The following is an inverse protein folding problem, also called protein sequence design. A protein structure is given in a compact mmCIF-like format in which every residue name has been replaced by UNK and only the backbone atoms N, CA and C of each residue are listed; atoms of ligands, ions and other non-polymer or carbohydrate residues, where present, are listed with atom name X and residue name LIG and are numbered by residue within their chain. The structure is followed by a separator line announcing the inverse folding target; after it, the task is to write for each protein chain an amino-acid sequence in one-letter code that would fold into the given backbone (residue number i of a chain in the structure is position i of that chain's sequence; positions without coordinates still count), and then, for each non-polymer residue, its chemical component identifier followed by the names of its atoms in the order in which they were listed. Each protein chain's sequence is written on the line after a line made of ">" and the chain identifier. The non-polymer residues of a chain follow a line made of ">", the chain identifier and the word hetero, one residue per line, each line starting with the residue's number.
data_IF_723683006611
#
_entry.id   IF_723683006611
#
_cell.length_a   1.000
_cell.length_b   1.000
_cell.length_c   1.000
_cell.angle_alpha   90.00
_cell.angle_beta   90.00
_cell.angle_gamma   90.00
#
_symmetry.space_group_name_H-M   'P 1'
#
loop_
_entity.id
_entity.type
_entity.pdbx_description
1 polymer ?
#
# COMPACT_ATOMS: atom_id res chain seq x y z
N UNK A 1 9.11 26.08 28.08
CA UNK A 1 8.98 24.63 27.76
C UNK A 1 9.20 24.89 26.27
N UNK A 2 10.45 24.90 25.83
CA UNK A 2 10.01 24.78 24.33
C UNK A 2 9.13 23.56 23.27
N UNK A 3 7.90 24.16 22.64
CA UNK A 3 7.29 23.00 21.83
C UNK A 3 7.27 23.81 19.88
N UNK A 4 7.48 22.75 19.45
CA UNK A 4 7.34 23.48 18.16
C UNK A 4 5.98 22.70 17.64
N UNK A 5 5.04 22.86 16.45
CA UNK A 5 4.18 22.33 15.90
C UNK A 5 5.15 21.69 15.02
N UNK A 6 4.23 20.41 14.06
CA UNK A 6 4.27 19.03 13.31
C UNK A 6 3.77 19.98 12.13
N UNK A 7 4.42 21.08 11.63
CA UNK A 7 3.59 21.36 9.82
C UNK A 7 4.06 20.17 9.01
N UNK A 8 3.32 20.14 8.25
CA UNK A 8 3.16 19.70 7.22
C UNK A 8 2.82 20.42 5.91
N UNK A 9 3.19 20.84 5.01
CA UNK A 9 2.80 22.08 3.89
C UNK A 9 2.05 23.15 4.70
N UNK A 10 0.39 23.29 4.78
CA UNK A 10 -0.72 24.51 5.33
C UNK A 10 -0.54 23.39 6.75
N UNK A 11 -0.76 22.46 7.13
CA UNK A 11 -1.25 21.85 7.48
C UNK A 11 -0.54 21.36 9.20
N UNK A 12 -1.03 21.88 10.64
CA UNK A 12 -0.67 21.46 11.78
C UNK A 12 -1.12 20.15 12.36
N UNK A 13 -0.04 18.89 12.48
CA UNK A 13 -0.78 17.60 12.56
C UNK A 13 -0.54 17.41 13.84
N UNK A 14 -0.23 17.99 14.73
CA UNK A 14 0.40 18.44 16.15
C UNK A 14 1.29 19.21 16.69
N UNK A 15 1.72 18.74 17.56
CA UNK A 15 3.06 19.54 18.65
C UNK A 15 3.95 18.41 18.94
N UNK A 16 5.27 18.97 19.33
CA UNK A 16 6.13 18.24 19.43
C UNK A 16 6.72 19.60 20.50
N UNK A 17 6.86 18.27 22.36
CA UNK A 17 7.17 19.79 23.12
C UNK A 17 8.61 18.79 23.84
N UNK A 18 9.80 19.89 24.18
CA UNK A 18 10.62 19.49 24.83
C UNK A 18 10.70 20.24 25.98
N UNK A 19 10.78 19.37 27.43
CA UNK A 19 10.57 19.65 28.40
C UNK A 19 12.31 20.18 28.84
N UNK A 20 12.47 21.35 29.84
CA UNK A 20 13.65 21.03 30.46
C UNK A 20 13.48 20.93 32.08
N UNK A 21 12.14 20.46 32.41
CA UNK A 21 12.13 20.40 33.48
C UNK A 21 13.06 20.07 34.89
N UNK A 22 13.83 19.11 34.38
CA UNK A 22 15.13 18.46 35.63
C UNK A 22 16.12 19.32 35.12
N UNK A 23 16.75 19.62 34.28
CA UNK A 23 18.07 20.77 34.69
C UNK A 23 17.92 21.81 34.85
N UNK A 24 17.27 22.57 34.41
CA UNK A 24 16.19 24.30 34.70
C UNK A 24 17.81 24.89 34.15
N UNK A 25 18.68 24.88 33.21
CA UNK A 25 19.05 25.27 32.32
C UNK A 25 18.70 26.00 31.09
N UNK A 26 19.34 26.86 30.77
CA UNK A 26 18.60 27.54 29.65
C UNK A 26 19.26 27.00 28.38
N UNK A 27 18.17 27.08 27.22
CA UNK A 27 18.29 25.85 26.11
C UNK A 27 19.27 26.51 25.04
N UNK A 28 20.41 25.75 24.67
CA UNK A 28 21.40 26.11 23.83
C UNK A 28 20.95 27.10 22.48
N UNK A 29 21.57 27.42 22.06
CA UNK A 29 21.13 27.96 20.96
C UNK A 29 20.80 27.64 19.86
N UNK A 30 21.21 26.52 19.26
CA UNK A 30 20.61 25.80 18.12
C UNK A 30 19.95 24.58 18.40
N UNK A 31 19.34 24.50 20.22
CA UNK A 31 18.38 23.18 20.28
C UNK A 31 17.45 23.83 19.67
N UNK A 32 16.59 25.09 19.75
CA UNK A 32 15.06 25.35 19.43
C UNK A 32 15.18 25.07 17.26
N UNK A 33 16.37 25.22 16.96
CA UNK A 33 16.58 24.93 15.27
C UNK A 33 16.25 23.44 15.33
N UNK A 34 17.13 22.50 16.30
CA UNK A 34 17.24 21.42 15.75
C UNK A 34 15.75 20.62 16.82
N UNK A 35 14.58 20.76 17.09
CA UNK A 35 13.81 20.96 17.72
C UNK A 35 12.43 20.92 16.45
N UNK A 36 12.65 22.34 15.64
CA UNK A 36 12.01 22.58 14.81
C UNK A 36 12.74 21.50 13.32
N UNK A 37 13.76 21.19 13.25
CA UNK A 37 14.04 20.18 12.19
C UNK A 37 13.52 18.89 12.42
N UNK A 38 13.27 18.26 13.68
CA UNK A 38 12.81 17.19 14.26
C UNK A 38 11.37 17.48 13.92
N UNK A 39 10.80 18.24 14.24
CA UNK A 39 9.49 18.40 14.04
C UNK A 39 8.76 18.63 12.59
N UNK A 40 9.35 19.03 11.77
CA UNK A 40 9.35 18.67 9.90
C UNK A 40 9.61 17.40 9.83
N UNK A 41 10.53 16.89 9.98
CA UNK A 41 10.76 15.49 9.65
C UNK A 41 10.11 14.49 10.13
N UNK A 42 9.53 14.47 11.68
CA UNK A 42 8.23 13.54 12.30
C UNK A 42 7.16 13.80 11.43
N UNK A 43 6.77 15.25 11.18
CA UNK A 43 5.48 15.45 10.20
C UNK A 43 5.23 14.72 8.82
N UNK A 44 6.52 14.54 8.60
CA UNK A 44 6.73 13.72 7.20
C UNK A 44 6.49 12.73 7.39
N UNK A 45 7.57 12.04 8.40
CA UNK A 45 6.98 10.06 8.59
C UNK A 45 5.25 10.46 8.98
N UNK A 46 4.56 11.04 10.04
CA UNK A 46 3.71 10.62 10.08
C UNK A 46 2.73 10.55 8.73
N UNK A 47 2.90 11.83 7.69
CA UNK A 47 1.62 12.06 6.52
C UNK A 47 2.40 10.54 5.76
N UNK A 48 3.59 10.11 5.74
CA UNK A 48 4.02 8.99 4.89
C UNK A 48 3.41 7.61 5.31
N UNK A 49 3.56 7.82 6.87
CA UNK A 49 3.12 6.33 7.40
C UNK A 49 1.24 6.18 7.35
N UNK A 50 0.84 7.80 7.35
CA UNK A 50 -0.92 7.62 7.49
C UNK A 50 -1.10 7.33 5.50
N UNK A 51 -0.50 7.53 4.93
CA UNK A 51 -0.69 7.26 2.84
C UNK A 51 -0.28 5.69 3.05
N UNK A 52 0.95 5.36 3.92
CA UNK A 52 1.14 4.26 3.60
C UNK A 52 0.07 2.55 4.23
N UNK A 53 -0.85 2.81 5.37
CA UNK A 53 -1.22 2.45 5.97
C UNK A 53 -3.05 2.48 5.09
N UNK A 54 -3.54 3.98 4.59
CA UNK A 54 -4.72 4.12 3.79
C UNK A 54 -4.23 3.65 2.60
N UNK A 55 -3.64 3.40 1.97
CA UNK A 55 -3.59 2.08 0.77
C UNK A 55 -3.59 0.76 1.48
N UNK A 56 -2.85 0.29 2.07
CA UNK A 56 -2.89 -1.23 2.65
C UNK A 56 -4.40 -1.47 2.96
N UNK A 57 -5.22 -0.75 3.54
CA UNK A 57 -6.45 -0.79 3.84
C UNK A 57 -7.14 -0.68 2.66
N UNK A 58 -6.81 0.36 1.80
CA UNK A 58 -8.15 -0.54 0.56
C UNK A 58 -7.70 -1.67 -0.15
N UNK A 59 -6.15 -1.42 -0.41
CA UNK A 59 -6.00 -2.86 -1.16
C UNK A 59 -6.74 -4.24 -0.30
N UNK A 60 -6.66 -4.01 0.98
CA UNK A 60 -7.08 -5.15 1.92
C UNK A 60 -8.39 -5.12 1.49
N UNK A 61 -9.62 -3.82 1.57
CA UNK A 61 -10.66 -4.03 1.60
C UNK A 61 -10.95 -4.37 -0.28
N UNK A 62 -10.57 -3.71 -1.27
CA UNK A 62 -10.52 -4.53 -2.33
C UNK A 62 -10.17 -6.29 -2.50
N UNK A 63 -9.25 -7.17 -1.96
CA UNK A 63 -8.98 -7.80 -2.15
C UNK A 63 -10.32 -8.60 -1.10
N UNK A 64 -11.20 -8.11 -0.17
CA UNK A 64 -12.25 -8.43 0.95
C UNK A 64 -12.99 -8.79 0.00
N UNK A 65 -13.25 -7.77 -0.90
CA UNK A 65 -14.64 -7.62 -2.10
C UNK A 65 -14.38 -8.69 -3.11
N UNK A 66 -13.33 -8.92 -3.30
CA UNK A 66 -12.93 -9.69 -4.39
C UNK A 66 -12.93 -11.17 -4.28
N UNK A 67 -12.70 -11.43 -3.40
CA UNK A 67 -12.93 -13.02 -2.65
C UNK A 67 -14.14 -13.47 -1.97
N UNK A 68 -14.92 -12.14 -1.68
CA UNK A 68 -16.22 -12.30 -1.42
C UNK A 68 -17.53 -12.77 -2.54
N UNK A 69 -16.97 -12.00 -3.65
CA UNK A 69 -17.70 -12.40 -5.01
C UNK A 69 -18.15 -14.17 -5.57
N UNK A 70 -18.67 -14.56 -5.74
CA UNK A 70 -19.07 -16.10 -6.08
C UNK A 70 -18.08 -15.87 -7.58
N UNK A 71 -17.89 -15.14 -8.47
CA UNK A 71 -17.23 -14.67 -9.96
C UNK A 71 -15.83 -15.15 -9.65
N UNK A 72 -15.29 -15.85 -10.37
CA UNK A 72 -13.85 -15.96 -10.84
C UNK A 72 -13.72 -14.62 -11.43
N UNK A 73 -12.56 -14.01 -11.21
CA UNK A 73 -12.31 -12.22 -11.89
C UNK A 73 -10.52 -12.58 -11.83
N UNK A 74 -9.87 -12.12 -12.52
CA UNK A 74 -8.53 -11.90 -12.71
C UNK A 74 -8.21 -11.12 -13.49
N UNK A 75 -6.63 -10.24 -13.83
CA UNK A 75 -6.21 -9.39 -14.55
C UNK A 75 -4.81 -10.06 -15.02
N UNK A 76 -4.73 -9.11 -16.08
CA UNK A 76 -3.23 -9.58 -17.07
C UNK A 76 -2.77 -8.42 -17.53
N UNK A 77 -1.44 -7.96 -17.90
CA UNK A 77 -1.00 -6.97 -18.76
C UNK A 77 -0.99 -7.11 -20.17
N UNK A 78 -0.70 -6.44 -21.02
CA UNK A 78 -0.84 -6.24 -21.95
C UNK A 78 -0.16 -7.44 -23.05
N UNK A 79 0.69 -8.38 -22.35
CA UNK A 79 1.13 -9.20 -22.99
C UNK A 79 0.60 -10.81 -22.80
N UNK A 80 -1.03 -10.48 -22.48
CA UNK A 80 -1.45 -11.69 -21.74
C UNK A 80 -0.91 -12.44 -20.20
N UNK A 81 0.07 -12.01 -20.03
CA UNK A 81 0.66 -11.90 -18.50
C UNK A 81 -0.35 -12.06 -17.13
N UNK A 82 -0.65 -12.60 -16.48
CA UNK A 82 -1.27 -12.64 -15.19
C UNK A 82 -0.42 -11.26 -14.54
N UNK A 83 -1.28 -10.70 -13.82
CA UNK A 83 -0.76 -10.11 -12.81
C UNK A 83 -1.75 -9.70 -11.48
N UNK A 84 -2.75 -11.26 -11.55
CA UNK A 84 -3.54 -10.94 -10.74
C UNK A 84 -4.83 -11.94 -10.60
N UNK A 85 -5.25 -12.60 -9.42
CA UNK A 85 -6.78 -12.91 -9.54
C UNK A 85 -7.33 -12.59 -8.20
N UNK A 86 -8.67 -12.91 -7.88
CA UNK A 86 -9.26 -13.71 -6.85
C UNK A 86 -9.02 -14.89 -6.55
N UNK A 87 -9.52 -14.91 -4.90
CA UNK A 87 -9.05 -16.57 -4.82
C UNK A 87 -10.10 -18.03 -5.41
N UNK A 88 -11.68 -17.51 -6.00
CA UNK A 88 -12.08 -18.22 -6.70
C UNK A 88 -11.67 -19.08 -7.85
N UNK A 89 -10.88 -18.00 -8.51
CA UNK A 89 -10.29 -18.00 -10.19
C UNK A 89 -8.65 -19.07 -9.86
N UNK A 90 -7.94 -18.16 -8.79
CA UNK A 90 -7.16 -19.12 -8.27
C UNK A 90 -7.16 -20.78 -7.81
N UNK A 91 -8.95 -21.03 -6.91
CA UNK A 91 -8.73 -21.98 -6.94
C UNK A 91 -9.37 -22.88 -7.96
N UNK A 92 -10.71 -22.36 -8.78
CA UNK A 92 -10.66 -22.81 -10.51
C UNK A 92 -9.45 -23.31 -11.22
N UNK A 93 -8.06 -22.65 -11.51
CA UNK A 93 -6.75 -22.76 -11.92
C UNK A 93 -5.91 -23.78 -11.11
N UNK A 94 -6.54 -24.60 -10.15
CA UNK A 94 -5.52 -25.69 -8.96
C UNK A 94 -4.90 -25.22 -8.19
N UNK A 95 -4.57 -23.47 -7.93
CA UNK A 95 -3.75 -23.17 -6.95
C UNK A 95 -4.04 -22.85 -5.79
N UNK A 96 -2.90 -22.92 -4.67
CA UNK A 96 -3.20 -22.86 -3.61
C UNK A 96 -3.67 -21.24 -3.23
N UNK A 97 -3.37 -20.40 -4.26
CA UNK A 97 -3.13 -18.61 -3.74
C UNK A 97 -2.91 -17.87 -4.75
N UNK A 98 -3.44 -17.20 -5.07
CA UNK A 98 -3.92 -15.58 -6.52
C UNK A 98 -2.13 -15.41 -6.90
N UNK A 99 -1.32 -15.61 -5.32
CA UNK A 99 -0.07 -15.03 -5.90
C UNK A 99 1.00 -15.99 -6.60
N UNK A 100 0.97 -17.47 -7.11
CA UNK A 100 1.44 -18.27 -7.56
C UNK A 100 0.81 -17.84 -8.88
N UNK A 101 -0.06 -17.40 -9.59
CA UNK A 101 -0.36 -17.14 -10.91
C UNK A 101 0.22 -15.99 -11.63
N UNK A 102 0.69 -15.12 -10.85
CA UNK A 102 1.90 -13.77 -11.25
C UNK A 102 2.78 -14.32 -12.35
N UNK A 103 2.81 -13.65 -13.20
CA UNK A 103 4.05 -13.82 -13.88
C UNK A 103 3.89 -14.95 -15.12
N UNK A 104 2.82 -15.06 -14.92
CA UNK A 104 2.34 -16.62 -15.81
C UNK A 104 1.60 -16.52 -16.89
N UNK A 105 1.22 -16.92 -17.76
CA UNK A 105 0.55 -17.24 -18.83
C UNK A 105 -0.50 -18.41 -19.04
N UNK A 106 -1.49 -18.24 -19.58
CA UNK A 106 -2.88 -19.23 -19.88
C UNK A 106 -1.83 -20.45 -19.97
N UNK A 107 -1.50 -20.82 -20.80
CA UNK A 107 -0.78 -22.25 -21.10
C UNK A 107 0.37 -22.32 -20.19
N UNK A 108 0.41 -22.13 -19.10
CA UNK A 108 1.22 -22.81 -17.72
C UNK A 108 -0.12 -23.86 -16.91
N UNK A 109 -0.77 -23.71 -17.21
CA UNK A 109 -2.03 -24.34 -15.93
C UNK A 109 -2.70 -25.30 -17.26
N UNK A 110 -3.86 -25.85 -16.33
CA UNK A 110 -4.39 -27.54 -17.05
C UNK A 110 -6.11 -26.70 -17.86
N UNK A 111 -5.65 -25.59 -18.60
CA UNK A 111 -6.83 -25.13 -19.24
C UNK A 111 -6.53 -25.97 -20.41
N UNK A 112 -7.98 -26.11 -21.24
CA UNK A 112 -7.23 -26.74 -22.70
C UNK A 112 -7.26 -25.41 -23.39
N UNK A 113 -6.88 -26.06 -24.64
CA UNK A 113 -5.69 -24.90 -25.34
C UNK A 113 -7.47 -24.22 -26.00
N UNK A 114 -8.25 -24.17 -26.34
CA UNK A 114 -9.81 -23.58 -26.41
C UNK A 114 -10.55 -22.67 -25.44
N UNK A 115 -9.99 -22.88 -24.46
CA UNK A 115 -10.08 -21.70 -22.98
C UNK A 115 -8.67 -20.70 -23.03
N UNK A 116 -7.67 -21.43 -22.76
CA UNK A 116 -6.38 -20.29 -23.53
C UNK A 116 -6.76 -18.99 -24.47
N UNK A 117 -6.78 -19.80 -25.55
CA UNK A 117 -6.68 -18.75 -27.34
C UNK A 117 -8.32 -17.92 -26.66
N UNK A 118 -9.32 -17.90 -25.99
CA UNK A 118 -10.53 -17.59 -25.72
C UNK A 118 -10.38 -16.62 -24.77
N UNK A 119 -9.38 -16.78 -23.92
CA UNK A 119 -8.89 -15.27 -22.99
C UNK A 119 -8.13 -14.47 -23.60
N UNK A 120 -7.39 -14.49 -24.40
CA UNK A 120 -6.81 -13.65 -25.37
C UNK A 120 -7.25 -12.62 -26.22
N UNK A 121 -8.97 -13.38 -26.68
CA UNK A 121 -9.89 -12.86 -27.73
C UNK A 121 -10.73 -11.42 -26.77
N UNK A 122 -10.55 -11.57 -25.91
CA UNK A 122 -11.63 -11.06 -25.16
C UNK A 122 -11.18 -9.84 -24.22
N UNK A 123 -10.03 -9.74 -24.18
CA UNK A 123 -9.06 -8.21 -23.38
C UNK A 123 -8.53 -7.75 -24.08
N UNK A 124 -8.75 -7.74 -25.70
CA UNK A 124 -7.68 -7.07 -26.65
C UNK A 124 -8.60 -6.42 -27.84
N UNK A 125 -10.24 -5.90 -27.20
CA UNK A 125 -10.91 -5.33 -28.24
C UNK A 125 -11.10 -3.92 -27.81
#
# INVERSE_FOLDING_TARGET
>A
MPWTPLWYEDEILGWLAADNLLKREPLLPFQPDLLALYAATLAHLIVRQRAAENLREQETLLRLVLNTIPQAVFWKDRNLVYLGSNRNFAQDAGLASPELLVGKTDYEFSWTKEQADFSGKWIVR
#
